data_IF_059234346539
#
_entry.id   IF_059234346539
#
_cell.length_a   1.000
_cell.length_b   1.000
_cell.length_c   1.000
_cell.angle_alpha   90.00
_cell.angle_beta   90.00
_cell.angle_gamma   90.00
#
_symmetry.space_group_name_H-M   'P 1'
#
loop_
_entity.id
_entity.type
_entity.pdbx_description
1 polymer ?
#
# COMPACT_ATOMS: atom_id res chain seq x y z
N UNK A 1 -15.55 60.50 40.93
CA UNK A 1 -16.90 59.28 40.77
C UNK A 1 -16.82 58.85 39.44
N UNK A 2 -16.87 57.34 39.20
CA UNK A 2 -16.57 56.20 37.83
C UNK A 2 -15.55 56.21 37.25
N UNK A 3 -15.08 54.78 37.56
CA UNK A 3 -14.46 53.80 36.93
C UNK A 3 -14.54 53.62 35.59
N UNK A 4 -13.77 53.63 35.01
CA UNK A 4 -13.35 52.98 33.77
C UNK A 4 -13.79 51.36 34.03
N UNK A 5 -14.16 50.60 33.19
CA UNK A 5 -14.60 49.21 32.57
C UNK A 5 -13.81 48.83 31.87
N UNK A 6 -12.63 47.75 31.66
CA UNK A 6 -12.21 46.61 31.06
C UNK A 6 -13.33 45.91 30.19
N UNK A 7 -13.40 46.09 28.93
CA UNK A 7 -14.20 45.43 27.91
C UNK A 7 -13.11 44.15 27.75
N UNK A 8 -13.31 42.87 28.51
CA UNK A 8 -12.63 41.87 28.09
C UNK A 8 -13.01 41.35 26.12
N UNK A 9 -12.48 41.33 25.64
CA UNK A 9 -12.42 40.87 24.31
C UNK A 9 -12.42 39.38 24.69
N UNK A 10 -13.88 38.47 24.54
CA UNK A 10 -14.16 37.18 24.48
C UNK A 10 -13.98 36.54 23.18
N UNK A 11 -12.39 35.78 22.43
CA UNK A 11 -12.49 35.25 21.59
C UNK A 11 -13.13 33.89 21.34
N UNK A 12 -13.96 33.53 20.85
CA UNK A 12 -14.57 32.79 20.81
C UNK A 12 -13.58 31.96 19.58
N UNK A 13 -13.08 31.01 20.41
CA UNK A 13 -12.51 30.01 19.73
C UNK A 13 -13.99 28.47 18.90
N UNK A 14 -13.80 28.87 17.16
CA UNK A 14 -14.60 28.25 16.52
C UNK A 14 -14.29 26.44 17.02
N UNK A 15 -14.32 25.91 17.60
CA UNK A 15 -14.56 24.46 17.79
C UNK A 15 -14.75 24.02 16.68
N UNK A 16 -14.12 23.65 15.04
CA UNK A 16 -14.67 22.59 14.41
C UNK A 16 -15.11 21.29 14.79
N UNK A 17 -16.12 20.71 15.06
CA UNK A 17 -16.29 19.42 15.47
C UNK A 17 -16.44 18.94 13.61
N UNK A 18 -15.87 18.19 12.96
CA UNK A 18 -15.84 17.12 12.01
C UNK A 18 -16.71 16.25 12.85
N UNK A 19 -17.54 16.36 12.43
CA UNK A 19 -18.43 15.41 12.39
C UNK A 19 -18.15 14.54 11.13
N UNK A 20 -17.29 13.72 11.63
CA UNK A 20 -17.51 12.27 10.17
C UNK A 20 -18.77 11.58 10.66
N UNK A 21 -19.68 12.03 9.81
CA UNK A 21 -20.82 11.35 9.26
C UNK A 21 -20.17 10.11 8.78
N UNK A 22 -20.19 9.18 9.12
CA UNK A 22 -20.30 7.73 8.42
C UNK A 22 -21.61 6.97 8.21
N UNK A 23 -22.08 7.64 7.06
CA UNK A 23 -23.08 7.36 6.50
C UNK A 23 -22.25 6.22 5.58
N UNK A 24 -22.45 4.78 6.37
CA UNK A 24 -22.13 3.61 5.78
C UNK A 24 -23.69 3.15 5.76
N UNK A 25 -23.60 2.50 4.03
CA UNK A 25 -25.05 2.57 3.56
C UNK A 25 -24.83 0.91 4.35
N UNK A 26 -26.39 0.56 4.76
CA UNK A 26 -26.64 -0.81 5.20
C UNK A 26 -26.33 -1.55 4.55
N UNK A 27 -25.47 -3.09 5.35
CA UNK A 27 -24.84 -3.96 4.19
C UNK A 27 -25.82 -4.48 2.97
N UNK A 28 -25.47 -4.74 2.02
CA UNK A 28 -26.23 -5.07 1.10
C UNK A 28 -27.22 -6.56 1.52
N UNK A 29 -28.09 -6.96 1.01
CA UNK A 29 -28.77 -8.06 1.52
C UNK A 29 -28.67 -9.27 0.80
N UNK A 30 -28.82 -10.47 1.57
CA UNK A 30 -28.61 -11.31 0.27
C UNK A 30 -27.51 -12.12 -0.37
N UNK A 31 -26.04 -11.53 0.40
CA UNK A 31 -24.87 -12.23 -0.28
C UNK A 31 -24.90 -13.54 -0.09
N UNK A 32 -24.44 -14.50 -0.89
CA UNK A 32 -24.00 -15.38 -1.11
C UNK A 32 -23.17 -15.94 -0.28
N UNK A 33 -23.58 -17.53 0.33
CA UNK A 33 -22.91 -18.08 0.92
C UNK A 33 -21.25 -17.99 1.06
N UNK A 34 -20.55 -17.16 1.99
CA UNK A 34 -19.27 -17.47 2.02
C UNK A 34 -18.53 -18.88 1.86
N UNK A 35 -17.46 -19.17 1.51
CA UNK A 35 -16.82 -20.71 1.39
C UNK A 35 -15.98 -20.79 2.51
N UNK A 36 -15.74 -21.91 3.11
CA UNK A 36 -14.34 -21.85 4.05
C UNK A 36 -13.17 -22.56 3.50
N UNK A 37 -13.75 -22.95 2.16
CA UNK A 37 -12.80 -23.39 1.23
C UNK A 37 -11.37 -22.24 1.05
N UNK A 38 -11.65 -21.32 0.91
CA UNK A 38 -11.03 -19.92 0.06
C UNK A 38 -10.64 -19.15 1.61
N UNK A 39 -11.11 -19.50 2.46
CA UNK A 39 -10.58 -18.77 3.82
C UNK A 39 -9.09 -19.63 4.63
N UNK A 40 -7.97 -19.30 4.75
CA UNK A 40 -6.76 -20.09 4.73
C UNK A 40 -6.63 -19.81 5.84
N UNK A 41 -7.14 -19.88 7.34
CA UNK A 41 -6.65 -19.70 8.89
C UNK A 41 -5.19 -20.10 9.31
N UNK A 42 -4.45 -19.70 9.55
CA UNK A 42 -3.12 -19.48 10.16
C UNK A 42 -2.38 -19.06 11.69
N UNK A 43 -3.00 -17.50 11.47
CA UNK A 43 -3.16 -17.23 12.94
C UNK A 43 -4.47 -17.41 13.29
N UNK A 44 -4.30 -17.23 15.00
CA UNK A 44 -5.51 -17.59 16.00
C UNK A 44 -5.79 -16.24 16.51
N UNK A 45 -5.31 -15.59 15.91
CA UNK A 45 -5.70 -13.71 16.28
C UNK A 45 -6.27 -13.15 17.79
N UNK A 46 -5.66 -14.22 18.70
CA UNK A 46 -5.87 -13.96 20.72
C UNK A 46 -5.20 -12.41 20.70
N UNK A 47 -4.00 -12.46 19.97
CA UNK A 47 -3.52 -11.36 20.49
C UNK A 47 -3.89 -10.01 19.94
N UNK A 48 -4.74 -9.82 19.12
CA UNK A 48 -5.56 -8.87 18.99
C UNK A 48 -7.01 -8.89 19.70
N UNK A 49 -7.75 -9.80 19.75
CA UNK A 49 -8.96 -10.18 20.86
C UNK A 49 -8.44 -9.88 22.15
N UNK A 50 -7.42 -10.20 22.78
CA UNK A 50 -6.84 -10.03 23.96
C UNK A 50 -6.17 -8.37 24.35
N UNK A 51 -6.25 -7.76 22.91
CA UNK A 51 -5.39 -6.18 22.70
C UNK A 51 -7.01 -5.53 23.06
N UNK A 52 -8.01 -5.72 22.43
CA UNK A 52 -9.40 -5.05 22.34
C UNK A 52 -10.04 -5.02 23.38
N UNK A 53 -9.97 -6.71 24.15
CA UNK A 53 -11.17 -6.87 25.50
C UNK A 53 -10.48 -6.48 26.26
N UNK A 54 -9.11 -6.58 26.99
CA UNK A 54 -8.31 -6.06 28.29
C UNK A 54 -7.80 -4.89 28.26
N UNK A 55 -7.52 -4.29 26.85
CA UNK A 55 -7.19 -2.41 27.20
C UNK A 55 -8.16 -1.80 26.57
N UNK A 56 -8.95 -2.41 25.95
CA UNK A 56 -10.45 -1.46 25.38
C UNK A 56 -10.11 -0.33 24.29
N UNK A 57 -8.59 -0.43 23.63
CA UNK A 57 -7.85 0.28 22.84
C UNK A 57 -7.33 -0.96 21.60
N UNK A 58 -7.26 -0.32 20.43
CA UNK A 58 -6.51 -1.25 19.31
C UNK A 58 -6.53 -0.45 17.81
N UNK A 59 -5.10 -0.34 17.58
CA UNK A 59 -4.54 0.27 16.48
C UNK A 59 -5.13 -1.07 14.98
N UNK A 60 -6.21 -0.70 14.26
CA UNK A 60 -6.34 -1.29 12.60
C UNK A 60 -5.38 -0.51 12.19
N UNK A 61 -4.93 -1.78 11.18
CA UNK A 61 -4.56 -0.55 9.84
C UNK A 61 -4.38 -1.60 8.35
N UNK A 62 -4.94 -0.79 7.28
CA UNK A 62 -5.05 -0.97 6.09
C UNK A 62 -3.73 -0.37 5.16
N UNK A 63 -3.45 -1.49 4.20
CA UNK A 63 -2.24 -1.12 3.38
C UNK A 63 -2.39 -1.96 2.28
N UNK A 64 -2.92 -0.69 1.38
CA UNK A 64 -3.14 -1.39 -0.21
C UNK A 64 -3.15 -0.21 -1.53
N UNK A 65 -3.78 -1.16 -2.53
CA UNK A 65 -4.08 -0.03 -3.51
C UNK A 65 -4.82 0.34 -3.33
N UNK A 66 -5.99 1.24 -4.86
CA UNK A 66 -7.05 1.84 -4.64
C UNK A 66 -7.97 1.24 -4.14
N UNK A 67 -8.13 -0.38 -4.25
CA UNK A 67 -9.21 -0.88 -3.49
C UNK A 67 -9.14 -0.98 -1.85
N UNK A 68 -8.23 -0.62 -1.01
CA UNK A 68 -7.74 -0.02 0.63
C UNK A 68 -8.22 1.45 0.41
N UNK A 69 -7.50 2.16 -0.72
CA UNK A 69 -7.89 3.62 -0.60
C UNK A 69 -9.15 3.87 -0.01
N UNK A 70 -10.23 3.20 -1.06
CA UNK A 70 -11.35 3.86 -1.08
C UNK A 70 -12.16 3.25 -0.28
N UNK A 71 -13.77 3.75 0.07
CA UNK A 71 -14.78 3.38 0.95
C UNK A 71 -15.39 2.19 0.41
N UNK A 72 -14.65 1.01 0.66
CA UNK A 72 -15.22 -0.05 0.57
C UNK A 72 -15.08 -1.36 1.47
N UNK A 73 -14.68 -2.48 1.47
CA UNK A 73 -14.19 -3.57 2.41
C UNK A 73 -13.66 -3.10 3.70
N UNK A 74 -12.93 -2.16 3.53
CA UNK A 74 -12.17 -1.44 5.17
C UNK A 74 -12.88 -0.50 5.66
N UNK A 75 -13.85 -0.14 5.66
CA UNK A 75 -14.69 0.91 6.29
C UNK A 75 -16.19 -0.28 7.00
N UNK A 76 -16.31 -1.75 5.76
CA UNK A 76 -17.21 -2.42 7.02
C UNK A 76 -16.59 -3.62 7.76
N UNK A 77 -15.03 -3.37 7.40
CA UNK A 77 -14.65 -4.24 8.46
C UNK A 77 -14.02 -3.49 9.55
N UNK A 78 -14.21 -1.90 9.85
CA UNK A 78 -14.01 -1.25 10.60
C UNK A 78 -15.52 -1.54 11.49
N UNK A 79 -16.77 -1.21 10.99
CA UNK A 79 -17.91 -1.27 11.58
C UNK A 79 -18.49 -2.68 11.98
N UNK A 80 -17.89 -3.93 11.47
CA UNK A 80 -17.76 -4.90 12.25
C UNK A 80 -16.69 -4.98 13.32
N UNK A 81 -15.82 -4.92 13.28
CA UNK A 81 -14.97 -4.40 14.96
C UNK A 81 -15.59 -3.69 15.60
N UNK A 82 -15.90 -2.40 15.38
CA UNK A 82 -16.85 -1.88 16.20
C UNK A 82 -18.00 -2.28 16.83
N UNK A 83 -18.38 -3.43 16.05
CA UNK A 83 -19.93 -4.15 16.53
C UNK A 83 -19.61 -5.07 17.61
N UNK A 84 -18.09 -5.94 17.36
CA UNK A 84 -17.94 -6.84 17.83
C UNK A 84 -17.31 -6.08 19.54
N UNK A 85 -16.47 -5.05 19.23
CA UNK A 85 -15.76 -5.23 20.34
C UNK A 85 -16.52 -3.31 20.33
N UNK A 86 -17.47 -3.17 21.10
CA UNK A 86 -18.07 -1.70 21.31
C UNK A 86 -17.71 -0.71 22.47
N UNK A 87 -16.58 -1.45 23.71
CA UNK A 87 -15.97 -0.96 24.58
C UNK A 87 -14.60 -0.60 24.10
N UNK A 88 -14.19 -0.93 22.64
CA UNK A 88 -13.10 -0.78 22.17
C UNK A 88 -12.57 0.50 21.77
N UNK A 89 -11.86 1.68 22.06
CA UNK A 89 -11.30 2.78 21.32
C UNK A 89 -10.58 2.04 20.27
N UNK A 90 -10.92 2.41 18.64
CA UNK A 90 -10.63 1.70 17.75
C UNK A 90 -9.44 3.23 17.19
N UNK A 91 -8.51 2.51 16.70
CA UNK A 91 -7.40 4.15 15.66
C UNK A 91 -7.47 3.34 14.77
N UNK A 92 -8.11 3.91 13.60
CA UNK A 92 -8.50 3.05 12.05
C UNK A 92 -6.72 3.70 11.16
N UNK A 93 -5.80 3.50 10.65
CA UNK A 93 -5.14 3.90 10.02
C UNK A 93 -5.32 3.30 8.26
N UNK A 94 -6.12 4.24 7.41
CA UNK A 94 -5.80 4.17 6.18
C UNK A 94 -5.00 4.27 5.85
N UNK A 95 -3.71 3.06 5.33
CA UNK A 95 -2.47 3.52 4.20
C UNK A 95 -2.76 2.96 2.84
N UNK A 96 -4.10 3.06 2.13
CA UNK A 96 -4.50 2.32 1.04
C UNK A 96 -3.66 3.94 0.11
N UNK A 97 -2.91 3.64 -1.19
CA UNK A 97 -2.74 4.78 -1.83
C UNK A 97 -2.91 3.76 -3.87
N UNK A 98 -4.14 4.55 -4.46
CA UNK A 98 -4.16 4.33 -5.79
C UNK A 98 -2.87 4.36 -6.82
N UNK A 99 -3.02 3.03 -7.51
CA UNK A 99 -2.22 2.56 -8.71
C UNK A 99 -0.70 1.92 -7.45
N UNK A 100 -0.45 1.98 -6.94
CA UNK A 100 1.07 1.25 -6.11
C UNK A 100 0.55 -0.05 -6.11
N UNK A 101 1.91 -0.61 -5.36
CA UNK A 101 2.11 -2.25 -5.74
C UNK A 101 2.86 -2.60 -4.17
N UNK A 102 2.81 -4.07 -3.77
CA UNK A 102 4.22 -4.05 -2.68
C UNK A 102 5.35 -3.90 -2.56
N UNK A 103 5.87 -3.09 -3.23
CA UNK A 103 7.65 -2.65 -3.45
C UNK A 103 6.94 -1.48 -3.19
N UNK A 104 5.81 -0.57 -3.74
CA UNK A 104 5.78 0.64 -2.98
C UNK A 104 5.55 0.55 -1.24
N UNK A 105 4.34 -0.19 -1.15
CA UNK A 105 4.09 -1.00 0.35
C UNK A 105 5.09 -0.80 0.80
N UNK A 106 6.08 -2.14 0.62
CA UNK A 106 7.25 -1.83 1.64
C UNK A 106 8.29 -0.71 1.79
N UNK A 107 8.31 -0.10 1.09
CA UNK A 107 9.10 1.82 1.32
C UNK A 107 8.36 2.31 1.69
N UNK A 108 7.08 2.40 1.83
CA UNK A 108 6.09 3.43 2.56
C UNK A 108 5.12 2.87 3.86
N UNK A 109 5.41 1.57 4.32
CA UNK A 109 5.45 0.68 5.37
C UNK A 109 5.48 1.65 6.66
N UNK A 110 6.67 2.11 6.61
CA UNK A 110 7.22 2.93 8.11
C UNK A 110 6.35 4.21 7.98
N UNK A 111 6.49 5.45 6.91
CA UNK A 111 6.15 6.48 7.30
C UNK A 111 4.43 6.04 7.05
N UNK A 112 3.53 5.07 6.20
CA UNK A 112 2.42 5.56 6.26
C UNK A 112 1.33 4.69 7.43
N UNK A 113 2.42 3.65 8.08
CA UNK A 113 1.68 2.99 8.98
C UNK A 113 2.13 2.93 10.46
N UNK A 114 3.51 2.50 10.35
CA UNK A 114 4.43 2.42 11.70
C UNK A 114 4.44 3.83 12.30
N UNK A 115 4.66 4.50 11.68
CA UNK A 115 4.83 6.01 12.55
C UNK A 115 3.29 7.09 13.07
N UNK A 116 2.62 6.12 12.96
CA UNK A 116 0.72 6.24 13.62
C UNK A 116 1.47 5.52 14.91
N UNK A 117 1.94 4.29 15.38
CA UNK A 117 2.50 3.19 16.49
C UNK A 117 2.34 1.95 16.06
N UNK A 118 2.24 1.11 17.38
CA UNK A 118 1.70 -0.15 17.19
C UNK A 118 0.95 -0.87 16.49
N UNK A 119 0.39 -1.31 15.50
CA UNK A 119 -0.41 -2.13 14.47
C UNK A 119 -0.83 -3.76 15.63
N UNK A 120 -2.05 -3.75 16.01
CA UNK A 120 -2.60 -5.00 16.73
C UNK A 120 -3.35 -5.50 15.74
N UNK A 121 -3.71 -5.11 14.68
CA UNK A 121 -4.51 -5.88 13.53
C UNK A 121 -4.34 -5.52 12.33
N UNK A 122 -3.95 -5.92 11.53
CA UNK A 122 -3.64 -5.61 10.15
C UNK A 122 -3.86 -6.15 8.87
N UNK A 123 -4.45 -5.23 7.60
CA UNK A 123 -5.00 -5.41 6.80
C UNK A 123 -3.71 -5.35 5.26
N UNK A 124 -3.60 -6.63 4.34
CA UNK A 124 -2.47 -5.84 3.66
C UNK A 124 -3.45 -6.77 2.28
N UNK A 125 -3.53 -6.15 1.12
CA UNK A 125 -3.61 -6.08 0.05
C UNK A 125 -2.86 -5.53 -0.94
N UNK A 126 -2.70 -6.49 -2.00
CA UNK A 126 -1.55 -5.33 -3.56
C UNK A 126 -1.93 -6.64 -4.68
N UNK A 127 -2.26 -7.77 -4.62
CA UNK A 127 -2.40 -8.99 -5.41
C UNK A 127 -2.77 -8.67 -7.47
N UNK A 128 -3.71 -8.03 -7.16
CA UNK A 128 -4.00 -6.82 -8.36
C UNK A 128 -3.09 -5.59 -8.85
N UNK A 129 -2.58 -5.24 -8.19
CA UNK A 129 -1.49 -4.15 -8.41
C UNK A 129 0.05 -4.31 -8.62
N UNK A 130 0.12 -5.86 -7.96
CA UNK A 130 1.64 -6.39 -8.94
C UNK A 130 1.28 -6.87 -10.09
N UNK A 131 0.24 -7.53 -10.22
CA UNK A 131 0.05 -8.40 -11.49
C UNK A 131 -0.56 -7.03 -12.58
N UNK A 132 -1.34 -5.80 -12.60
CA UNK A 132 -1.89 -5.19 -13.03
C UNK A 132 -0.69 -3.72 -13.34
N UNK A 133 -0.86 -3.00 -12.18
CA UNK A 133 -0.16 -2.16 -12.19
C UNK A 133 1.64 -2.11 -12.29
N UNK A 134 1.99 -3.02 -11.89
CA UNK A 134 4.03 -3.15 -11.64
C UNK A 134 4.37 -4.38 -12.82
N UNK A 135 3.25 -5.26 -13.04
CA UNK A 135 3.66 -5.93 -13.73
C UNK A 135 4.78 -7.11 -13.15
N UNK A 136 4.42 -7.40 -11.78
CA UNK A 136 5.81 -7.81 -11.34
C UNK A 136 6.61 -9.68 -11.34
N UNK A 137 7.15 -9.93 -11.76
CA UNK A 137 7.96 -10.79 -11.94
C UNK A 137 7.44 -11.72 -9.96
N UNK A 138 7.35 -13.05 -9.94
CA UNK A 138 7.70 -13.88 -8.86
C UNK A 138 8.30 -13.27 -7.56
N UNK A 139 9.65 -13.39 -8.09
CA UNK A 139 10.60 -12.19 -7.07
C UNK A 139 10.18 -11.24 -6.67
N UNK A 140 10.07 -10.52 -7.10
CA UNK A 140 9.42 -9.19 -7.40
C UNK A 140 8.39 -8.86 -6.08
N UNK A 141 7.33 -9.51 -6.42
CA UNK A 141 6.38 -9.72 -5.58
C UNK A 141 6.06 -10.47 -4.57
N UNK A 142 7.15 -11.14 -4.18
CA UNK A 142 7.83 -11.76 -3.05
C UNK A 142 8.76 -10.82 -2.12
N UNK A 143 9.58 -10.10 -2.76
CA UNK A 143 10.43 -8.77 -2.16
C UNK A 143 9.46 -8.24 -1.75
N UNK A 144 8.55 -7.70 -2.61
CA UNK A 144 7.29 -6.34 -1.70
C UNK A 144 6.97 -6.58 -0.66
N UNK A 145 6.23 -8.03 -0.67
CA UNK A 145 5.40 -8.34 0.14
C UNK A 145 5.53 -8.57 1.31
N UNK A 146 6.87 -9.71 1.19
CA UNK A 146 7.26 -9.72 2.83
C UNK A 146 8.41 -8.54 3.13
N UNK A 147 8.69 -7.51 2.51
CA UNK A 147 9.23 -6.60 2.73
C UNK A 147 8.00 -5.65 3.95
N UNK A 148 6.68 -5.63 3.35
CA UNK A 148 5.86 -5.08 4.71
C UNK A 148 5.72 -5.87 5.46
N UNK A 149 5.31 -7.23 5.93
CA UNK A 149 5.47 -8.42 6.68
C UNK A 149 6.23 -8.01 7.60
N UNK A 150 7.74 -8.14 7.13
CA UNK A 150 8.42 -8.41 8.16
C UNK A 150 8.56 -6.81 9.06
N UNK A 151 8.53 -5.89 8.54
CA UNK A 151 8.76 -4.41 8.88
C UNK A 151 7.39 -4.32 10.16
N UNK A 152 6.03 -5.23 9.80
CA UNK A 152 5.13 -4.53 10.55
C UNK A 152 5.53 -6.13 11.70
N UNK A 153 5.74 -7.17 11.55
CA UNK A 153 6.53 -8.10 12.79
C UNK A 153 7.16 -7.72 13.67
N UNK A 154 8.70 -6.66 13.11
CA UNK A 154 9.42 -6.66 13.41
C UNK A 154 8.84 -5.21 15.10
N UNK A 155 8.03 -4.01 14.33
CA UNK A 155 7.95 -3.04 14.87
C UNK A 155 6.73 -3.83 16.44
N UNK A 156 5.65 -4.89 15.61
CA UNK A 156 5.12 -4.90 16.55
C UNK A 156 5.19 -6.79 16.28
N UNK A 157 5.69 -7.67 17.56
CA UNK A 157 5.29 -9.19 17.11
C UNK A 157 4.49 -9.99 17.72
N UNK A 158 3.49 -9.12 18.22
CA UNK A 158 1.98 -9.46 18.07
C UNK A 158 0.93 -9.06 17.62
N UNK A 159 1.59 -8.36 16.38
CA UNK A 159 0.62 -7.48 15.49
C UNK A 159 -0.32 -8.93 14.67
N UNK A 160 -1.27 -8.79 14.44
CA UNK A 160 -2.44 -10.04 13.94
C UNK A 160 -2.59 -9.82 12.48
N UNK A 161 -2.16 -10.40 11.56
CA UNK A 161 -2.35 -9.82 9.97
C UNK A 161 -3.00 -11.24 9.46
N UNK A 162 -4.19 -10.22 8.59
CA UNK A 162 -4.97 -11.13 7.42
C UNK A 162 -4.27 -10.40 5.78
N UNK A 163 -4.18 -10.60 5.14
CA UNK A 163 -3.74 -11.07 3.75
C UNK A 163 -4.93 -10.85 2.87
N UNK A 164 -5.47 -10.24 2.02
CA UNK A 164 -6.27 -10.31 0.71
C UNK A 164 -5.66 -10.30 -0.40
N UNK A 165 -6.73 -11.33 -1.12
CA UNK A 165 -6.19 -11.39 -2.52
C UNK A 165 -7.38 -11.07 -3.24
N UNK A 166 -7.81 -9.82 -3.54
CA UNK A 166 -8.80 -9.28 -4.78
C UNK A 166 -8.25 -10.07 -6.11
N UNK A 167 -8.60 -9.40 -7.43
CA UNK A 167 -9.10 -9.78 -8.66
C UNK A 167 -9.48 -8.87 -9.48
N UNK A 168 -8.70 -9.29 -10.97
CA UNK A 168 -8.97 -8.63 -12.04
C UNK A 168 -9.54 -9.32 -12.75
N UNK A 169 -9.49 -9.18 -13.87
CA UNK A 169 -10.32 -9.60 -14.95
C UNK A 169 -9.45 -10.64 -15.32
N UNK A 170 -7.72 -10.63 -15.77
CA UNK A 170 -7.20 -11.61 -16.35
C UNK A 170 -6.72 -12.84 -14.80
N UNK A 171 -6.86 -12.12 -13.89
CA UNK A 171 -6.33 -13.03 -13.02
C UNK A 171 -7.49 -13.96 -12.38
N UNK A 172 -8.92 -13.54 -12.92
CA UNK A 172 -10.10 -14.40 -12.99
C UNK A 172 -9.89 -15.44 -14.23
N UNK A 173 -10.00 -14.94 -15.29
CA UNK A 173 -9.88 -16.02 -16.45
C UNK A 173 -9.00 -17.09 -16.22
N UNK A 174 -6.83 -16.63 -15.22
CA UNK A 174 -6.41 -17.94 -15.08
C UNK A 174 -7.10 -18.62 -14.07
N UNK A 175 -7.66 -18.17 -12.94
CA UNK A 175 -8.17 -19.34 -11.70
C UNK A 175 -9.04 -20.24 -12.74
N UNK A 176 -10.40 -19.18 -13.48
CA UNK A 176 -11.57 -20.15 -14.40
C UNK A 176 -10.89 -21.57 -15.03
N UNK A 177 -9.45 -20.99 -15.35
CA UNK A 177 -8.52 -22.06 -16.05
C UNK A 177 -8.13 -23.17 -15.37
N UNK A 178 -8.07 -22.59 -14.36
CA UNK A 178 -7.91 -23.94 -12.77
C UNK A 178 -6.37 -23.66 -12.97
N UNK A 179 -5.48 -22.59 -13.33
CA UNK A 179 -4.68 -21.74 -12.69
C UNK A 179 -4.93 -21.01 -11.59
N UNK A 180 -3.16 -20.67 -11.21
CA UNK A 180 -3.40 -19.83 -10.74
C UNK A 180 -2.42 -18.35 -10.23
N UNK A 181 -3.30 -17.44 -10.20
CA UNK A 181 -2.43 -16.01 -10.47
C UNK A 181 -1.28 -15.72 -9.92
N UNK A 182 -0.07 -15.28 -10.84
CA UNK A 182 1.12 -15.37 -10.54
C UNK A 182 1.27 -14.08 -9.13
N UNK A 183 0.57 -13.45 -9.11
CA UNK A 183 0.97 -12.19 -7.66
C UNK A 183 0.12 -13.17 -6.49
N UNK A 184 -0.93 -13.53 -6.46
CA UNK A 184 -1.59 -14.20 -5.84
C UNK A 184 -0.55 -15.04 -4.80
N UNK A 185 -0.10 -16.17 -5.73
CA UNK A 185 0.34 -17.33 -5.28
C UNK A 185 2.16 -16.56 -5.07
N UNK A 186 2.12 -16.02 -5.05
CA UNK A 186 3.85 -15.16 -4.86
C UNK A 186 3.42 -14.77 -3.29
N UNK A 187 2.61 -14.18 -2.75
CA UNK A 187 2.38 -13.41 -2.06
C UNK A 187 1.58 -14.52 -1.07
N UNK A 188 1.07 -15.61 -0.72
CA UNK A 188 0.63 -16.46 -0.59
C UNK A 188 1.67 -17.46 0.19
N UNK A 189 2.89 -17.44 -0.73
CA UNK A 189 4.40 -18.11 -0.38
C UNK A 189 4.77 -17.62 0.40
N UNK A 190 4.56 -16.02 0.93
CA UNK A 190 4.97 -14.80 2.16
C UNK A 190 4.11 -15.62 2.90
N UNK A 191 2.42 -15.30 2.96
CA UNK A 191 1.94 -15.65 3.83
C UNK A 191 1.92 -17.29 4.45
N UNK A 192 2.29 -18.69 3.39
CA UNK A 192 2.98 -19.49 4.48
C UNK A 192 4.27 -19.29 5.39
N UNK A 193 5.10 -18.55 5.04
CA UNK A 193 6.30 -18.08 5.80
C UNK A 193 6.29 -17.46 7.09
N UNK A 194 5.53 -17.15 7.39
CA UNK A 194 5.27 -15.83 8.30
C UNK A 194 3.93 -16.61 8.90
N UNK A 195 3.20 -17.56 8.66
CA UNK A 195 1.91 -18.26 9.35
C UNK A 195 1.03 -16.66 9.02
N UNK A 196 1.14 -16.27 8.31
CA UNK A 196 -0.44 -15.22 8.45
C UNK A 196 -1.65 -15.79 7.55
N UNK A 197 -2.70 -15.48 7.78
CA UNK A 197 -3.97 -16.22 6.95
C UNK A 197 -4.03 -15.31 6.15
N UNK A 198 -5.03 -15.77 4.98
CA UNK A 198 -5.44 -15.55 4.08
C UNK A 198 -6.45 -15.56 3.23
N UNK A 199 -7.54 -14.34 3.13
CA UNK A 199 -8.64 -14.65 2.28
C UNK A 199 -8.58 -13.92 0.59
N UNK A 200 -8.96 -15.81 -0.18
CA UNK A 200 -8.92 -16.19 -1.37
C UNK A 200 -10.21 -15.62 -2.32
N UNK A 201 -10.22 -14.03 -2.21
CA UNK A 201 -11.32 -13.59 -2.59
C UNK A 201 -11.32 -13.80 -3.98
N UNK A 202 -10.67 -13.80 -4.90
CA UNK A 202 -10.77 -13.83 -6.25
C UNK A 202 -10.96 -15.68 -6.24
N UNK A 203 -10.46 -16.41 -5.54
CA UNK A 203 -11.09 -17.93 -6.06
C UNK A 203 -12.53 -18.22 -5.89
N UNK A 204 -13.01 -17.64 -4.61
CA UNK A 204 -14.43 -17.38 -3.90
C UNK A 204 -15.31 -16.59 -4.91
N UNK A 205 -14.75 -15.22 -5.80
CA UNK A 205 -15.60 -14.76 -7.31
C UNK A 205 -15.43 -15.76 -8.17
N UNK A 206 -14.17 -16.33 -8.40
CA UNK A 206 -14.62 -17.54 -9.40
C UNK A 206 -15.19 -18.30 -8.95
N UNK A 207 -15.63 -18.99 -8.32
CA UNK A 207 -16.53 -19.72 -7.60
C UNK A 207 -17.86 -19.76 -7.48
N UNK A 208 -17.84 -18.46 -7.37
CA UNK A 208 -19.51 -17.94 -7.53
C UNK A 208 -20.20 -17.39 -8.28
N UNK A 209 -19.16 -17.02 -9.50
CA UNK A 209 -19.84 -17.36 -10.71
C UNK A 209 -19.97 -18.50 -11.51
N UNK A 210 -19.13 -19.18 -11.64
CA UNK A 210 -18.44 -20.36 -11.95
C UNK A 210 -20.30 -21.07 -11.63
N UNK A 211 -20.73 -21.10 -10.38
CA UNK A 211 -22.17 -21.56 -9.61
C UNK A 211 -23.18 -20.79 -10.01
N UNK A 212 -23.22 -19.50 -10.84
CA UNK A 212 -24.37 -18.54 -10.72
C UNK A 212 -24.87 -18.01 -9.86
N UNK A 213 -24.06 -18.05 -8.83
CA UNK A 213 -24.37 -17.08 -7.55
C UNK A 213 -24.40 -15.78 -7.63
N UNK A 214 -23.31 -15.37 -8.61
CA UNK A 214 -22.66 -14.31 -8.46
C UNK A 214 -21.90 -13.92 -9.93
N UNK A 215 -22.38 -12.39 -10.60
CA UNK A 215 -22.27 -12.04 -12.20
C UNK A 215 -20.99 -10.81 -11.42
N UNK A 216 -19.94 -11.03 -12.99
CA UNK A 216 -18.62 -9.98 -12.70
C UNK A 216 -19.38 -8.44 -12.04
N UNK A 217 -20.64 -8.16 -12.98
CA UNK A 217 -21.22 -6.64 -13.25
C UNK A 217 -21.69 -6.27 -11.40
N UNK A 218 -22.42 -7.93 -10.84
CA UNK A 218 -22.76 -7.54 -9.46
C UNK A 218 -21.63 -7.42 -8.37
N UNK A 219 -20.25 -8.06 -8.84
CA UNK A 219 -19.52 -7.67 -8.25
C UNK A 219 -18.85 -6.52 -8.25
N UNK A 220 -18.69 -6.03 -9.48
CA UNK A 220 -18.26 -4.52 -9.67
C UNK A 220 -17.38 -3.93 -10.33
N UNK A 221 -16.02 -5.01 -10.55
CA UNK A 221 -14.82 -5.33 -11.24
C UNK A 221 -13.99 -5.11 -10.22
N UNK A 222 -12.74 -5.26 -11.04
CA UNK A 222 -11.61 -4.86 -10.32
C UNK A 222 -11.29 -4.16 -8.68
N UNK A 223 -12.07 -3.08 -9.24
CA UNK A 223 -12.73 -2.07 -7.97
C UNK A 223 -14.65 -2.22 -7.64
N UNK A 224 -14.03 -3.33 -6.28
CA UNK A 224 -15.83 -3.88 -6.59
C UNK A 224 -16.70 -3.03 -6.64
N UNK A 225 -18.01 -3.04 -6.76
CA UNK A 225 -19.14 -2.63 -5.95
C UNK A 225 -19.16 -2.13 -4.33
N UNK A 226 -19.98 -1.79 -4.14
CA UNK A 226 -20.54 -2.09 -2.27
C UNK A 226 -20.95 -3.72 -2.35
N UNK A 227 -21.85 -4.49 -3.00
CA UNK A 227 -22.21 -5.91 -2.94
C UNK A 227 -20.90 -6.27 -3.16
N UNK A 228 -19.63 -6.11 -4.36
CA UNK A 228 -18.46 -7.10 -4.03
C UNK A 228 -17.80 -7.08 -2.82
N UNK A 229 -17.44 -5.63 -2.43
CA UNK A 229 -16.66 -4.98 -1.29
C UNK A 229 -17.31 -5.89 0.07
N UNK A 230 -18.94 -5.92 -0.02
CA UNK A 230 -19.59 -6.62 1.18
C UNK A 230 -18.78 -8.58 1.25
N UNK A 231 -19.13 -9.34 -0.30
CA UNK A 231 -18.04 -10.32 0.03
C UNK A 231 -17.38 -10.65 0.84
N UNK A 232 -16.08 -9.54 0.67
CA UNK A 232 -14.70 -9.45 1.01
C UNK A 232 -15.19 -9.33 2.14
N UNK A 233 -15.62 -8.47 2.90
CA UNK A 233 -16.34 -7.84 4.55
C UNK A 233 -15.91 -9.36 4.91
N UNK A 234 -17.76 -10.14 4.73
CA UNK A 234 -17.60 -11.53 5.02
C UNK A 234 -16.91 -12.86 5.29
N UNK A 235 -16.22 -12.43 4.23
CA UNK A 235 -15.04 -13.61 4.48
C UNK A 235 -13.85 -13.28 5.50
N UNK A 236 -13.50 -12.00 5.91
CA UNK A 236 -13.09 -11.54 6.86
C UNK A 236 -13.62 -11.80 8.37
N UNK A 237 -14.79 -11.20 8.57
CA UNK A 237 -15.61 -11.47 9.50
C UNK A 237 -15.50 -13.19 9.86
N UNK A 238 -15.97 -13.94 8.64
CA UNK A 238 -16.26 -15.13 8.69
C UNK A 238 -14.48 -15.80 9.51
N UNK A 239 -13.54 -15.59 9.09
CA UNK A 239 -12.83 -15.61 9.13
C UNK A 239 -12.09 -15.68 10.96
N UNK A 240 -12.25 -14.25 11.44
CA UNK A 240 -11.66 -13.23 12.64
C UNK A 240 -13.09 -14.13 13.87
N UNK A 241 -14.32 -13.95 13.60
CA UNK A 241 -15.28 -14.78 14.49
C UNK A 241 -14.93 -16.20 14.82
N UNK A 242 -14.67 -16.85 13.53
CA UNK A 242 -14.13 -18.37 13.98
C UNK A 242 -12.62 -18.62 14.81
N UNK A 243 -11.98 -17.78 14.63
CA UNK A 243 -10.31 -17.60 14.80
C UNK A 243 -10.52 -16.98 16.25
N UNK A 244 -11.48 -16.19 16.72
CA UNK A 244 -11.96 -15.85 18.09
C UNK A 244 -12.99 -16.34 19.16
N UNK A 245 -13.35 -17.57 18.39
CA UNK A 245 -13.93 -18.45 19.14
C UNK A 245 -13.09 -19.68 20.41
N UNK A 246 -11.57 -19.09 19.60
CA UNK A 246 -10.69 -20.23 20.45
C UNK A 246 -10.45 -19.17 21.82
N UNK A 247 -9.68 -20.73 22.86
CA UNK A 247 -9.09 -19.52 23.59
C UNK A 247 -7.79 -19.88 23.89
N UNK A 248 -6.83 -19.17 24.65
CA UNK A 248 -5.27 -19.01 24.87
C UNK A 248 -5.00 -17.94 25.12
N UNK A 249 -3.41 -18.20 25.35
CA UNK A 249 -2.79 -16.80 25.66
C UNK A 249 -2.21 -15.86 24.50
N UNK A 250 -2.34 -14.74 24.48
CA UNK A 250 -1.63 -13.98 23.44
C UNK A 250 -0.15 -14.29 23.26
N UNK A 251 0.19 -14.71 22.35
CA UNK A 251 1.11 -15.40 21.59
C UNK A 251 2.25 -14.24 20.94
N UNK A 252 3.59 -14.02 21.03
CA UNK A 252 4.72 -13.51 19.85
C UNK A 252 4.44 -14.25 18.37
N UNK A 253 4.05 -13.91 17.43
CA UNK A 253 4.32 -14.66 16.06
C UNK A 253 5.46 -14.80 15.83
N UNK A 254 6.13 -16.01 15.48
CA UNK A 254 7.66 -16.22 14.56
C UNK A 254 7.76 -15.23 13.84
N UNK A 255 8.49 -14.69 13.83
CA UNK A 255 9.06 -14.41 12.79
C UNK A 255 11.12 -14.69 12.12
N UNK A 256 10.44 -15.34 10.99
CA UNK A 256 11.51 -16.20 10.25
C UNK A 256 12.69 -15.58 10.69
N UNK A 257 14.40 -16.31 10.58
CA UNK A 257 15.47 -15.86 11.08
C UNK A 257 15.71 -15.12 9.37
N UNK A 258 15.43 -15.63 8.64
CA UNK A 258 16.08 -15.94 7.05
C UNK A 258 14.89 -15.31 5.76
N UNK A 259 15.04 -14.23 5.42
CA UNK A 259 14.06 -14.22 4.23
C UNK A 259 13.84 -15.33 3.16
N UNK A 260 12.33 -15.33 3.16
CA UNK A 260 12.18 -15.93 2.02
C UNK A 260 13.14 -16.19 0.46
N UNK A 261 13.09 -15.28 -0.05
CA UNK A 261 14.13 -14.94 -1.10
C UNK A 261 14.95 -13.92 -0.44
N UNK A 262 16.70 -13.78 -0.69
CA UNK A 262 17.54 -12.72 -0.77
C UNK A 262 16.90 -11.55 -1.47
N UNK A 263 17.03 -10.60 -1.10
CA UNK A 263 17.02 -8.91 -1.28
C UNK A 263 15.35 -8.60 -0.97
N UNK A 264 14.81 -9.18 0.02
CA UNK A 264 13.31 -8.84 0.42
C UNK A 264 13.64 -7.00 0.91
N UNK A 265 12.39 -6.66 0.72
CA UNK A 265 12.50 -4.96 1.12
C UNK A 265 11.87 -4.92 2.32
N UNK A 266 13.07 -5.66 3.35
CA UNK A 266 12.71 -6.21 4.85
C UNK A 266 12.83 -4.73 5.36
N UNK A 267 13.75 -3.66 4.99
CA UNK A 267 14.14 -2.47 5.56
C UNK A 267 13.85 -1.22 5.01
N UNK A 268 12.93 -1.74 3.58
CA UNK A 268 12.14 -0.74 2.73
C UNK A 268 12.25 -0.03 3.56
N UNK A 269 12.70 1.73 2.70
CA UNK A 269 12.14 3.11 3.30
C UNK A 269 12.55 3.82 2.43
N UNK A 270 11.46 5.42 2.53
CA UNK A 270 11.48 6.59 1.77
C UNK A 270 13.41 7.70 2.36
N UNK A 271 13.85 7.64 1.32
CA UNK A 271 15.09 8.92 1.29
C UNK A 271 14.27 10.06 1.13
N UNK A 272 14.65 11.03 1.89
CA UNK A 272 14.56 12.36 1.29
C UNK A 272 14.58 12.70 0.39
N UNK A 273 14.16 13.56 -0.44
CA UNK A 273 14.65 14.36 -1.92
C UNK A 273 15.59 15.00 -1.62
N UNK A 274 15.75 15.92 -0.38
CA UNK A 274 17.23 16.88 -0.14
C UNK A 274 17.99 16.39 0.04
N UNK A 275 18.54 15.09 0.50
CA UNK A 275 19.69 14.27 0.96
C UNK A 275 20.17 14.15 -0.70
N UNK A 276 20.43 14.59 -1.98
CA UNK A 276 20.48 14.47 -2.80
C UNK A 276 21.50 16.18 -2.91
N UNK A 277 22.15 15.95 -3.74
CA UNK A 277 23.17 17.15 -4.36
C UNK A 277 22.34 17.14 -5.62
N UNK A 278 22.18 18.47 -5.87
CA UNK A 278 21.97 18.62 -7.31
C UNK A 278 22.14 19.57 -8.06
N UNK A 279 22.60 19.32 -9.30
CA UNK A 279 23.11 20.88 -10.44
C UNK A 279 21.67 21.45 -10.49
N UNK A 280 22.03 22.56 -11.18
CA UNK A 280 21.07 23.75 -11.55
C UNK A 280 19.73 23.22 -12.84
N UNK A 281 19.84 22.10 -13.31
CA UNK A 281 18.99 21.36 -13.83
C UNK A 281 17.55 20.66 -13.20
N UNK A 282 17.88 20.73 -11.52
CA UNK A 282 17.12 19.85 -10.75
C UNK A 282 16.69 21.13 -9.87
N UNK A 283 15.27 21.06 -9.09
CA UNK A 283 14.57 22.00 -8.60
C UNK A 283 13.83 21.28 -7.19
N UNK A 284 13.79 21.41 -5.97
CA UNK A 284 12.65 20.66 -5.24
C UNK A 284 11.68 21.90 -5.38
N UNK A 285 10.28 21.48 -6.00
CA UNK A 285 9.34 22.41 -6.66
C UNK A 285 8.22 21.23 -6.56
N UNK A 286 6.50 22.35 -6.08
CA UNK A 286 5.24 21.47 -6.61
C UNK A 286 5.37 22.08 -7.91
N UNK A 287 4.84 21.08 -8.51
CA UNK A 287 4.84 21.07 -10.49
C UNK A 287 3.59 22.47 -10.50
N UNK A 288 3.57 22.75 -11.69
CA UNK A 288 3.00 23.75 -11.93
C UNK A 288 1.76 22.85 -12.55
N UNK A 289 0.72 22.07 -12.26
CA UNK A 289 0.11 20.96 -12.53
C UNK A 289 -0.71 21.79 -13.80
N UNK A 290 -1.40 23.22 -13.39
CA UNK A 290 -1.92 23.15 -14.72
C UNK A 290 -1.43 23.42 -16.44
N UNK A 291 -0.10 24.21 -16.41
CA UNK A 291 0.58 24.09 -17.47
C UNK A 291 0.89 22.58 -17.71
N UNK A 292 0.89 21.02 -16.73
CA UNK A 292 1.01 20.21 -17.36
C UNK A 292 0.05 19.38 -18.52
N UNK A 293 0.26 18.64 -19.41
CA UNK A 293 -1.00 17.77 -19.68
C UNK A 293 -1.14 16.20 -18.76
N UNK A 294 -2.38 16.08 -18.65
CA UNK A 294 -2.55 14.65 -18.37
C UNK A 294 -3.57 15.03 -16.84
N UNK A 295 -4.24 14.18 -16.41
CA UNK A 295 -4.99 13.90 -14.78
C UNK A 295 -4.04 14.15 -14.04
N UNK A 296 -4.61 14.22 -12.94
CA UNK A 296 -3.73 13.79 -11.79
C UNK A 296 -4.83 13.95 -10.76
N UNK A 297 -3.69 12.77 -9.58
CA UNK A 297 -4.63 12.82 -8.72
C UNK A 297 -4.17 13.48 -7.55
N UNK A 298 -5.26 14.08 -7.05
CA UNK A 298 -5.29 15.29 -5.70
C UNK A 298 -4.55 15.24 -4.70
N UNK A 299 -4.30 13.92 -4.49
CA UNK A 299 -3.01 14.11 -3.11
C UNK A 299 -1.83 13.95 -3.76
N UNK A 300 -1.37 14.21 -4.95
CA UNK A 300 -0.13 14.89 -4.99
C UNK A 300 0.14 16.25 -6.04
N UNK A 301 -0.74 16.55 -5.95
CA UNK A 301 -0.74 17.50 -6.67
C UNK A 301 -0.21 19.39 -5.63
N UNK A 302 0.11 19.00 -4.39
CA UNK A 302 0.43 19.76 -3.53
C UNK A 302 1.92 19.61 -3.26
N UNK A 303 2.15 18.23 -3.18
CA UNK A 303 3.51 17.99 -2.48
C UNK A 303 4.80 18.02 -3.44
N UNK A 304 5.70 19.14 -2.63
CA UNK A 304 7.13 19.47 -3.23
C UNK A 304 7.80 17.54 -3.59
N UNK A 305 8.25 18.41 -5.02
CA UNK A 305 8.46 17.00 -5.40
C UNK A 305 10.54 17.38 -6.03
N UNK A 306 11.12 16.43 -6.44
CA UNK A 306 12.39 17.09 -6.69
C UNK A 306 12.04 16.39 -8.34
N UNK A 307 12.38 17.62 -9.27
CA UNK A 307 12.21 18.10 -10.67
C UNK A 307 13.19 18.43 -11.24
N UNK A 308 13.09 17.40 -12.93
CA UNK A 308 13.69 18.08 -13.91
C UNK A 308 13.17 17.74 -15.01
N UNK A 309 13.05 18.08 -16.10
CA UNK A 309 13.03 18.17 -17.26
C UNK A 309 13.70 18.44 -18.64
N UNK A 310 14.61 18.62 -18.10
CA UNK A 310 16.20 19.56 -19.08
C UNK A 310 16.78 17.76 -19.05
N UNK A 311 17.29 17.31 -20.49
CA UNK A 311 18.42 16.44 -20.42
C UNK A 311 19.53 16.85 -20.47
N UNK A 312 20.46 15.86 -19.73
CA UNK A 312 21.91 15.85 -18.69
C UNK A 312 21.51 16.72 -17.80
N UNK A 313 20.75 16.75 -16.86
CA UNK A 313 20.30 17.32 -16.18
C UNK A 313 20.85 16.41 -15.02
N UNK A 314 21.79 16.41 -14.06
CA UNK A 314 22.43 15.65 -12.87
C UNK A 314 21.95 15.52 -11.79
N UNK A 315 22.06 15.13 -10.52
CA UNK A 315 22.39 14.71 -8.76
C UNK A 315 22.72 13.89 -8.58
N UNK A 316 23.39 13.72 -7.76
CA UNK A 316 24.21 12.78 -6.40
C UNK A 316 23.38 12.42 -5.71
N UNK A 317 23.53 11.37 -5.42
CA UNK A 317 23.06 10.77 -3.90
C UNK A 317 23.71 10.04 -3.31
N UNK A 318 24.16 9.99 -1.96
CA UNK A 318 25.05 9.34 -1.09
C UNK A 318 23.76 8.27 -0.37
N UNK A 319 23.76 6.86 0.09
CA UNK A 319 23.08 6.41 0.53
C UNK A 319 23.39 5.06 1.42
N UNK A 320 22.74 4.27 1.81
CA UNK A 320 23.43 3.16 2.47
C UNK A 320 22.14 2.30 2.89
N UNK A 321 22.68 1.21 2.57
CA UNK A 321 21.90 -0.11 2.50
C UNK A 321 22.31 -1.07 1.40
N UNK A 322 21.05 -1.32 0.36
CA UNK A 322 21.37 -3.18 -0.35
C UNK A 322 20.27 -2.78 -1.52
N UNK A 323 19.71 -1.33 -1.76
CA UNK A 323 18.67 -1.60 -3.06
C UNK A 323 18.45 0.30 -3.03
N UNK A 324 18.11 0.58 -4.16
CA UNK A 324 18.34 2.30 -4.48
C UNK A 324 16.91 1.76 -5.17
N UNK A 325 16.09 3.19 -5.66
CA UNK A 325 15.01 3.51 -6.35
C UNK A 325 14.18 4.97 -6.24
N UNK A 326 13.38 5.23 -7.25
CA UNK A 326 12.49 6.16 -6.75
C UNK A 326 11.07 5.90 -7.11
N UNK A 327 10.39 6.79 -6.16
CA UNK A 327 8.79 6.78 -6.15
C UNK A 327 8.20 8.07 -6.64
N UNK A 328 7.70 7.81 -7.62
CA UNK A 328 7.54 9.15 -8.84
C UNK A 328 6.21 9.27 -9.49
N UNK A 329 5.74 10.61 -9.86
CA UNK A 329 4.52 10.32 -10.44
C UNK A 329 5.18 11.07 -11.77
N UNK A 330 4.54 10.04 -12.38
CA UNK A 330 4.80 9.73 -14.17
C UNK A 330 4.11 9.67 -15.05
N UNK A 331 3.99 11.61 -16.00
CA UNK A 331 2.85 11.84 -16.68
C UNK A 331 3.37 11.35 -17.93
N UNK A 332 2.21 12.35 -19.15
CA UNK A 332 2.14 12.08 -20.31
C UNK A 332 3.95 12.49 -21.07
N UNK A 333 4.80 13.19 -20.32
CA UNK A 333 5.99 13.42 -20.76
C UNK A 333 7.29 13.31 -19.87
N UNK A 334 6.91 12.23 -18.59
CA UNK A 334 7.90 11.42 -17.76
C UNK A 334 8.77 10.99 -18.90
N UNK A 335 10.13 11.44 -18.29
CA UNK A 335 11.33 10.67 -19.13
C UNK A 335 12.13 9.42 -19.03
N UNK A 336 13.63 9.05 -19.09
CA UNK A 336 14.33 7.78 -18.88
C UNK A 336 15.07 8.69 -17.61
N UNK A 337 15.84 8.24 -16.61
CA UNK A 337 16.44 8.17 -15.95
C UNK A 337 17.93 7.32 -16.32
N UNK A 338 19.06 7.86 -16.04
CA UNK A 338 20.25 7.45 -16.48
C UNK A 338 20.89 7.11 -15.31
N UNK A 339 21.17 5.98 -14.76
CA UNK A 339 21.33 5.97 -13.34
C UNK A 339 22.79 4.86 -13.18
N UNK A 340 23.95 5.66 -12.41
CA UNK A 340 25.35 5.06 -12.44
C UNK A 340 25.36 4.83 -10.78
N UNK A 341 25.92 3.48 -10.24
CA UNK A 341 25.79 3.42 -8.90
C UNK A 341 27.33 3.44 -8.96
N UNK A 342 28.10 3.52 -7.48
CA UNK A 342 29.56 3.23 -7.28
C UNK A 342 30.22 3.54 -8.22
N UNK A 343 30.78 4.32 -9.52
CA UNK A 343 30.96 4.44 -10.32
C UNK A 343 30.82 3.45 -11.75
N UNK A 344 30.09 2.56 -11.59
CA UNK A 344 29.42 1.61 -12.67
C UNK A 344 28.78 2.31 -13.74
N UNK A 345 28.83 1.50 -15.11
CA UNK A 345 28.16 2.15 -16.24
C UNK A 345 26.76 2.60 -15.85
N UNK A 346 26.40 3.73 -16.65
CA UNK A 346 24.63 4.17 -17.08
C UNK A 346 24.18 3.20 -16.90
N UNK A 347 22.81 2.87 -16.50
CA UNK A 347 22.08 2.18 -16.64
C UNK A 347 20.62 2.75 -16.90
N UNK A 348 19.65 2.53 -17.92
CA UNK A 348 18.50 3.55 -18.26
C UNK A 348 17.11 2.70 -17.40
N UNK A 349 16.58 3.75 -16.93
CA UNK A 349 15.07 3.59 -16.05
C UNK A 349 13.89 4.10 -16.53
N UNK A 350 13.35 3.74 -17.16
CA UNK A 350 11.80 4.38 -17.88
C UNK A 350 10.71 5.04 -16.76
N UNK A 351 11.04 5.68 -16.51
CA UNK A 351 9.80 6.59 -15.75
C UNK A 351 8.50 6.37 -15.96
N UNK A 352 8.06 6.29 -17.61
CA UNK A 352 6.87 6.36 -18.34
C UNK A 352 6.15 5.02 -17.91
N UNK A 353 4.87 5.30 -17.90
CA UNK A 353 4.17 3.75 -17.31
C UNK A 353 3.17 3.41 -18.17
N UNK A 354 2.33 2.76 -18.80
CA UNK A 354 1.47 2.66 -20.04
C UNK A 354 0.35 3.72 -19.43
N UNK A 355 -0.20 3.70 -18.23
CA UNK A 355 -1.28 5.10 -18.10
C UNK A 355 -0.70 6.30 -17.66
N UNK A 356 0.69 6.44 -17.81
CA UNK A 356 1.29 7.20 -18.03
C UNK A 356 0.50 8.44 -19.45
N UNK A 357 -0.07 7.70 -20.40
CA UNK A 357 -0.59 8.48 -21.12
C UNK A 357 -1.57 9.30 -21.06
N UNK A 358 -1.99 9.02 -20.30
CA UNK A 358 -3.50 10.10 -19.75
C UNK A 358 -3.49 10.58 -18.28
N UNK A 359 -2.36 9.85 -17.42
CA UNK A 359 -2.49 10.13 -15.89
C UNK A 359 -0.97 10.23 -15.57
N UNK A 360 -0.71 11.51 -14.23
CA UNK A 360 0.28 11.45 -13.74
C UNK A 360 0.26 10.32 -12.70
N UNK A 361 1.32 9.34 -12.76
CA UNK A 361 0.62 8.00 -12.04
C UNK A 361 2.06 7.65 -11.06
N UNK A 362 1.62 7.81 -9.73
CA UNK A 362 2.57 7.23 -9.13
C UNK A 362 2.96 5.63 -9.15
N UNK A 363 4.17 5.60 -9.24
CA UNK A 363 5.28 4.08 -9.13
C UNK A 363 6.60 4.16 -8.79
N UNK A 364 6.74 3.01 -7.82
CA UNK A 364 8.34 2.67 -7.75
C UNK A 364 8.50 2.47 -8.72
N UNK A 365 10.47 2.55 -9.25
CA UNK A 365 11.12 2.72 -10.19
C UNK A 365 12.38 2.00 -9.06
N UNK A 366 12.80 1.21 -9.47
CA UNK A 366 13.93 -0.25 -8.30
C UNK A 366 14.77 -0.22 -9.48
N UNK A 367 15.75 1.05 -9.11
CA UNK A 367 17.16 0.70 -9.59
C UNK A 367 17.95 -0.17 -9.90
N UNK A 368 18.17 -0.61 -8.55
CA UNK A 368 19.12 -2.11 -8.21
C UNK A 368 18.59 -2.28 -6.43
N UNK A 369 18.12 -3.47 -6.35
CA UNK A 369 17.86 -4.25 -5.25
C UNK A 369 18.81 -5.27 -4.51
N UNK A 370 20.04 -5.39 -5.41
CA UNK A 370 20.91 -6.46 -5.18
C UNK A 370 22.39 -6.05 -4.45
N UNK A 371 22.59 -4.88 -4.30
CA UNK A 371 23.96 -4.03 -4.01
C UNK A 371 24.13 -4.90 -2.28
N UNK A 372 24.77 -4.90 -2.31
CA UNK A 372 26.21 -5.36 -0.99
C UNK A 372 25.53 -4.72 0.43
N UNK A 373 25.52 -5.00 1.45
CA UNK A 373 25.03 -3.89 2.61
C UNK A 373 26.27 -3.11 2.58
N UNK A 374 25.83 -1.76 2.71
CA UNK A 374 26.89 -0.45 2.75
C UNK A 374 26.71 0.45 2.25
N UNK A 375 28.06 1.63 2.15
CA UNK A 375 27.91 3.18 1.83
C UNK A 375 27.58 2.88 0.52
N UNK A 376 26.72 3.62 -0.49
CA UNK A 376 26.81 3.58 -1.63
C UNK A 376 26.52 5.13 -2.31
N UNK A 377 27.33 5.49 -3.46
CA UNK A 377 26.92 6.63 -4.09
C UNK A 377 26.54 6.42 -5.35
N UNK A 378 24.91 7.16 -5.84
CA UNK A 378 24.28 7.14 -7.10
C UNK A 378 24.56 8.50 -7.71
N UNK A 379 24.92 8.39 -8.85
CA UNK A 379 24.72 9.44 -9.90
C UNK A 379 23.60 9.23 -10.61
N UNK A 380 22.66 10.15 -10.62
CA UNK A 380 21.43 10.12 -11.52
C UNK A 380 21.62 11.15 -12.60
N UNK A 381 20.87 10.96 -13.51
CA UNK A 381 20.48 11.90 -14.69
C UNK A 381 19.64 11.55 -15.61
N UNK A 382 19.02 13.13 -16.41
CA UNK A 382 17.90 12.81 -17.36
C UNK A 382 18.34 12.66 -18.37
N UNK A 383 18.00 11.62 -19.15
CA UNK A 383 18.54 10.89 -20.64
C UNK A 383 18.20 11.57 -21.69
N UNK A 384 19.05 12.14 -22.30
CA UNK A 384 19.04 12.35 -24.28
C UNK A 384 17.53 11.67 -24.74
N UNK A 385 17.39 10.51 -24.24
CA UNK A 385 16.34 9.42 -25.44
C UNK A 385 15.08 9.72 -24.17
N UNK A 386 14.08 8.95 -24.53
CA UNK A 386 12.65 8.98 -24.46
C UNK A 386 12.01 8.43 -25.21
N UNK A 387 10.68 7.84 -24.38
CA UNK A 387 9.63 6.45 -24.98
C UNK A 387 8.60 7.51 -24.86
N UNK A 388 8.21 8.94 -24.15
CA UNK A 388 7.43 9.54 -24.16
C UNK A 388 7.57 10.97 -25.19
N UNK A 389 6.90 11.85 -24.34
CA UNK A 389 6.47 13.38 -25.18
C UNK A 389 7.71 14.17 -24.70
N UNK A 390 8.38 13.46 -23.55
CA UNK A 390 9.26 14.91 -22.62
C UNK A 390 10.19 14.14 -22.00
N UNK A 391 10.96 14.87 -21.38
CA UNK A 391 12.01 14.23 -20.30
C UNK A 391 12.05 14.51 -18.65
N UNK A 392 10.49 14.20 -18.43
CA UNK A 392 10.26 15.22 -17.07
C UNK A 392 10.60 13.92 -15.88
N UNK A 393 11.07 14.23 -14.66
CA UNK A 393 11.15 13.77 -13.83
C UNK A 393 10.21 14.03 -12.52
N UNK A 394 9.94 13.54 -11.48
CA UNK A 394 8.88 13.81 -10.76
C UNK A 394 9.02 13.64 -9.36
N UNK A 395 10.04 13.60 -8.87
CA UNK A 395 10.76 12.45 -7.58
C UNK A 395 10.02 12.64 -6.36
N UNK A 396 9.17 12.27 -5.82
CA UNK A 396 8.73 12.39 -4.87
C UNK A 396 9.49 11.84 -3.70
N UNK A 397 10.22 10.96 -3.65
CA UNK A 397 11.13 9.96 -2.35
C UNK A 397 12.22 9.25 -3.43
N UNK A 398 13.37 9.43 -2.81
CA UNK A 398 14.19 8.34 -3.12
C UNK A 398 13.59 6.97 -2.24
N UNK A 399 14.46 5.77 -2.23
CA UNK A 399 13.57 4.48 -1.97
C UNK A 399 14.72 3.44 -1.84
N UNK A 400 14.91 2.98 -0.57
CA UNK A 400 16.09 2.56 -0.16
C UNK A 400 16.00 1.26 1.09
N UNK A 401 16.65 0.23 0.89
CA UNK A 401 16.47 -0.99 1.80
C UNK A 401 17.92 -1.35 2.28
#
# INVERSE_FOLDING_TARGET
MKTFAHSAQLTALLIVLFLNSHLSAAPPKNLPAVSDQHIHQRGNYLNSKHKFESTKTGHVAFLGGSITEMNGYRPMVMEFLEKTFPETKFQFTNAGISSTCSNTGAFRTNRDVLSQGPVDLFFVEFAVNDDQDAGHSAAAAIRGMEGVIAQIRRHNPNSDIVMVHFVNPSMLETIQNQKKPLSSSSHEQVARHYQISTVDLASEVARLIDAKQLTWEQFGGTHPAPFGNAICAAMIEKLLTKAWQESGEPVKHPVPEKSLKPHSFMNGHFINIKNAKIDSGWKISVPKWDDIPGSKRSRFTSIPMLTADTAGAELELDFEGTALGVFVVAGPDAGILEVSIDGGPFQPFDLYHHYSKGLHYPRSVVFNSELKPGKHQAKIRVSEKTSSKGHAARIMSFEGN
#
